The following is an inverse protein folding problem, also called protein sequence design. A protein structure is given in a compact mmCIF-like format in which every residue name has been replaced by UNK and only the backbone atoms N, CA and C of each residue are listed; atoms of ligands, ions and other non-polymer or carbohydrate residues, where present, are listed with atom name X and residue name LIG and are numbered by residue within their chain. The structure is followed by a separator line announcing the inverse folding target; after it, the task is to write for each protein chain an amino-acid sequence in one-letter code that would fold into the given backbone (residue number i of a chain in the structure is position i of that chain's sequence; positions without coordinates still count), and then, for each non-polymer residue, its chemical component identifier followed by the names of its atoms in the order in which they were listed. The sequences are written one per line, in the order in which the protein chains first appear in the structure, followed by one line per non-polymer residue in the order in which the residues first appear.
data_IF_061525965314
#
_entry.id   IF_061525965314
#
_cell.length_a   1.000
_cell.length_b   1.000
_cell.length_c   1.000
_cell.angle_alpha   90.00
_cell.angle_beta   90.00
_cell.angle_gamma   90.00
#
_symmetry.space_group_name_H-M   'P 1'
#
loop_
_entity.id
_entity.type
_entity.pdbx_description
1 polymer ?
#
# COMPACT_ATOMS: atom_id res chain seq x y z
N UNK A 1 -2.19 -34.59 18.04
CA UNK A 1 -0.23 -33.61 18.73
C UNK A 1 0.27 -33.26 17.33
N UNK A 2 0.57 -32.49 17.24
CA UNK A 2 1.45 -32.19 16.12
C UNK A 2 1.59 -30.40 15.90
N UNK A 3 3.40 -31.06 16.28
CA UNK A 3 4.05 -29.81 16.83
C UNK A 3 4.22 -29.15 15.06
N UNK A 4 3.98 -28.18 14.94
CA UNK A 4 4.29 -27.03 14.31
C UNK A 4 5.87 -26.81 14.31
N UNK A 5 6.86 -27.75 13.80
CA UNK A 5 8.53 -27.52 13.45
C UNK A 5 8.47 -26.27 13.00
N UNK A 6 9.86 -25.39 13.49
CA UNK A 6 10.10 -24.56 12.96
C UNK A 6 10.85 -24.87 11.13
N UNK A 7 10.52 -24.31 10.53
CA UNK A 7 11.54 -24.15 9.44
C UNK A 7 11.42 -22.05 9.48
N UNK A 8 12.34 -22.41 9.82
CA UNK A 8 13.33 -21.32 9.17
C UNK A 8 14.12 -21.45 7.86
N UNK A 9 14.00 -21.05 6.53
CA UNK A 9 14.77 -20.72 5.23
C UNK A 9 14.38 -19.33 4.98
N UNK A 10 15.73 -19.14 4.89
CA UNK A 10 15.99 -17.43 4.32
C UNK A 10 15.26 -17.27 3.21
N UNK A 11 14.01 -16.39 3.25
CA UNK A 11 14.63 -15.35 1.89
C UNK A 11 13.68 -13.92 2.64
N UNK A 12 14.11 -12.94 2.57
CA UNK A 12 13.88 -11.77 3.62
C UNK A 12 13.00 -11.32 2.50
N UNK A 13 11.62 -11.36 2.84
CA UNK A 13 10.65 -10.29 1.78
C UNK A 13 9.79 -9.39 2.53
N UNK A 14 9.43 -8.14 2.27
CA UNK A 14 8.42 -8.02 2.48
C UNK A 14 7.34 -8.23 2.70
N UNK A 15 6.38 -8.61 3.52
CA UNK A 15 5.12 -9.21 3.53
C UNK A 15 3.87 -8.64 4.65
N UNK A 16 3.07 -8.33 3.98
CA UNK A 16 1.61 -7.53 4.87
C UNK A 16 0.90 -9.07 4.94
N UNK A 17 1.42 -9.44 6.54
CA UNK A 17 0.93 -11.01 6.78
C UNK A 17 -0.36 -10.34 7.96
N UNK A 18 -1.30 -10.28 7.07
CA UNK A 18 -2.81 -10.40 8.26
C UNK A 18 -3.16 -12.03 8.34
N UNK A 19 -2.19 -12.76 9.22
CA UNK A 19 -2.63 -13.63 9.66
C UNK A 19 -3.45 -13.44 10.58
N UNK A 20 -5.04 -13.27 9.73
CA UNK A 20 -6.57 -13.96 10.49
C UNK A 20 -6.71 -15.17 10.99
N UNK A 21 -6.21 -15.85 12.30
CA UNK A 21 -6.60 -17.40 12.60
C UNK A 21 -7.80 -16.98 13.01
N UNK A 22 -9.05 -18.04 11.99
CA UNK A 22 -9.99 -18.08 12.33
C UNK A 22 -10.59 -19.56 12.92
N UNK A 23 -10.94 -19.87 13.73
CA UNK A 23 -10.80 -21.57 14.15
C UNK A 23 -12.08 -21.92 14.28
N UNK A 24 -12.64 -22.57 13.15
CA UNK A 24 -13.86 -23.29 13.28
C UNK A 24 -14.02 -24.80 13.88
N UNK A 25 -14.46 -24.40 14.98
CA UNK A 25 -15.41 -26.00 15.26
C UNK A 25 -16.75 -25.98 15.21
N UNK A 26 -16.66 -26.78 14.17
CA UNK A 26 -18.04 -27.56 13.83
C UNK A 26 -18.13 -29.30 14.80
N UNK A 27 -18.52 -28.95 16.17
CA UNK A 27 -18.99 -29.79 16.85
C UNK A 27 -19.88 -30.72 16.38
N UNK A 28 -19.85 -31.73 16.96
CA UNK A 28 -21.04 -32.98 17.06
C UNK A 28 -21.09 -32.92 17.86
N UNK A 29 -22.66 -33.39 18.31
CA UNK A 29 -22.71 -34.14 19.45
C UNK A 29 -22.06 -35.34 20.24
N UNK A 30 -21.39 -35.11 21.58
CA UNK A 30 -21.05 -36.15 21.92
C UNK A 30 -20.76 -35.74 23.65
N UNK A 31 -22.39 -36.45 24.42
CA UNK A 31 -22.31 -36.62 25.75
C UNK A 31 -21.19 -36.89 26.86
N UNK A 32 -20.02 -36.18 26.98
CA UNK A 32 -19.10 -36.75 27.78
C UNK A 32 -17.71 -35.26 28.06
N UNK A 33 -18.36 -35.23 29.35
CA UNK A 33 -17.19 -34.38 29.84
C UNK A 33 -15.97 -34.28 29.52
N UNK A 34 -15.05 -33.65 28.18
CA UNK A 34 -13.84 -33.90 28.38
C UNK A 34 -13.09 -32.81 28.17
N UNK A 35 -12.37 -31.81 29.09
CA UNK A 35 -11.19 -31.04 28.67
C UNK A 35 -10.86 -30.50 27.67
N UNK A 36 -11.35 -29.17 27.44
CA UNK A 36 -10.69 -29.16 25.66
C UNK A 36 -9.00 -28.42 26.28
N UNK A 37 -8.02 -28.90 26.06
CA UNK A 37 -6.79 -28.43 25.99
C UNK A 37 -6.65 -27.69 25.54
N UNK A 38 -6.06 -26.68 26.37
CA UNK A 38 -5.33 -25.42 26.22
C UNK A 38 -6.65 -24.19 24.98
N UNK A 39 -7.20 -23.53 25.56
CA UNK A 39 -6.71 -21.97 25.37
C UNK A 39 -5.44 -21.09 26.16
N UNK A 40 -4.61 -21.22 25.55
CA UNK A 40 -3.54 -20.00 25.80
C UNK A 40 -4.02 -18.51 25.55
N UNK A 41 -4.54 -18.16 26.73
CA UNK A 41 -4.39 -16.62 26.35
C UNK A 41 -3.69 -15.85 25.99
N UNK A 42 -2.75 -15.49 24.99
CA UNK A 42 -2.55 -15.11 24.66
C UNK A 42 -2.76 -13.17 25.03
N UNK A 43 -1.95 -12.73 26.47
CA UNK A 43 -2.34 -11.36 26.68
C UNK A 43 -1.68 -10.78 25.49
N UNK A 44 -1.88 -10.10 24.45
CA UNK A 44 -1.44 -9.17 23.63
C UNK A 44 -1.39 -7.45 24.90
N UNK A 45 -0.16 -7.45 25.18
CA UNK A 45 0.22 -5.88 26.41
C UNK A 45 -0.27 -4.80 25.12
N UNK A 46 -1.33 -4.67 24.41
CA UNK A 46 -1.20 -3.41 23.77
C UNK A 46 -0.41 -2.09 24.22
N UNK A 47 0.20 -1.88 24.69
CA UNK A 47 0.69 -0.75 25.93
C UNK A 47 0.28 0.52 24.15
N UNK A 48 -1.01 1.19 24.73
CA UNK A 48 -1.24 2.31 23.81
C UNK A 48 0.01 3.60 23.84
N UNK A 49 0.97 3.43 23.76
CA UNK A 49 1.87 4.73 23.78
C UNK A 49 1.11 5.45 22.56
N UNK A 50 0.16 6.06 22.72
CA UNK A 50 -0.45 7.48 21.89
C UNK A 50 0.90 8.52 21.91
N UNK A 51 2.11 8.33 21.19
CA UNK A 51 3.13 8.69 20.92
C UNK A 51 2.93 10.43 19.91
N UNK A 52 2.49 11.43 20.42
CA UNK A 52 2.28 12.49 20.18
C UNK A 52 3.58 13.01 19.14
N UNK A 53 4.47 11.89 18.77
CA UNK A 53 5.96 12.22 18.41
C UNK A 53 5.24 12.59 16.85
N UNK A 54 5.74 14.14 16.61
CA UNK A 54 5.60 14.65 15.28
C UNK A 54 7.06 14.03 14.45
N UNK A 55 6.17 13.53 13.00
CA UNK A 55 7.51 13.24 12.49
C UNK A 55 8.44 14.43 11.80
N UNK A 56 9.67 14.58 11.51
CA UNK A 56 10.48 15.05 10.49
C UNK A 56 10.24 14.62 9.14
N UNK A 57 9.20 15.81 8.47
CA UNK A 57 9.69 15.66 6.88
C UNK A 57 10.01 16.26 5.86
N UNK A 58 10.91 15.15 5.39
CA UNK A 58 11.83 14.94 4.12
C UNK A 58 11.17 15.06 2.80
N UNK A 59 11.09 16.13 2.22
CA UNK A 59 10.58 16.48 0.56
C UNK A 59 12.01 16.11 -0.01
N UNK A 60 11.91 15.25 -1.07
CA UNK A 60 13.02 15.05 -1.79
C UNK A 60 11.94 15.16 -3.60
N UNK A 61 12.07 16.50 -4.20
CA UNK A 61 11.64 16.59 -5.34
C UNK A 61 12.23 16.37 -6.75
N UNK A 62 12.33 15.45 -7.36
CA UNK A 62 12.81 15.45 -8.92
C UNK A 62 12.82 16.77 -9.72
N UNK A 63 13.97 17.06 -10.14
CA UNK A 63 14.10 17.84 -10.88
C UNK A 63 15.45 17.67 -12.31
N UNK A 64 15.13 16.83 -12.47
CA UNK A 64 15.42 16.41 -13.97
C UNK A 64 14.86 16.62 -15.15
N UNK A 65 15.21 16.52 -16.48
CA UNK A 65 14.95 17.31 -17.77
C UNK A 65 12.69 16.93 -17.62
N UNK A 66 12.77 15.47 -17.50
CA UNK A 66 11.40 15.08 -17.30
C UNK A 66 10.43 15.35 -16.95
N UNK A 67 10.93 16.33 -15.66
CA UNK A 67 10.09 16.96 -14.79
C UNK A 67 9.39 18.35 -15.53
N UNK A 68 10.69 18.84 -15.78
CA UNK A 68 9.84 20.40 -16.75
C UNK A 68 9.05 20.57 -16.89
N UNK A 69 8.23 19.43 -17.78
CA UNK A 69 6.98 19.83 -18.23
C UNK A 69 5.79 19.80 -17.53
N UNK A 70 5.58 19.37 -15.66
CA UNK A 70 5.12 19.35 -14.88
C UNK A 70 5.15 21.02 -14.24
N UNK A 71 6.53 21.85 -14.71
CA UNK A 71 6.43 23.05 -13.93
C UNK A 71 6.35 24.24 -14.76
N UNK A 72 5.98 23.64 -16.38
CA UNK A 72 6.14 24.66 -17.26
C UNK A 72 4.95 25.37 -17.46
N UNK A 73 4.62 26.28 -16.69
CA UNK A 73 3.20 27.04 -16.21
C UNK A 73 2.40 26.32 -14.81
N UNK A 74 1.23 27.38 -14.74
CA UNK A 74 0.31 26.74 -13.59
C UNK A 74 -0.54 25.50 -13.93
N UNK A 75 0.09 24.37 -13.24
CA UNK A 75 -0.16 23.19 -13.08
C UNK A 75 -0.88 22.57 -12.46
N UNK A 76 -1.65 21.21 -12.16
CA UNK A 76 -2.65 20.87 -11.50
C UNK A 76 -1.12 19.43 -10.41
N UNK A 77 -0.08 19.78 -10.88
CA UNK A 77 1.35 19.22 -10.29
C UNK A 77 1.80 20.28 -8.93
N UNK A 78 1.67 21.18 -9.29
CA UNK A 78 2.24 22.49 -8.14
C UNK A 78 0.34 22.10 -7.10
N UNK A 79 -0.40 22.80 -7.60
CA UNK A 79 -1.23 22.29 -6.57
C UNK A 79 -1.61 21.56 -5.94
N UNK A 80 -0.67 20.07 -6.15
CA UNK A 80 -1.36 19.10 -5.50
C UNK A 80 -0.34 18.91 -4.26
N UNK A 81 0.92 19.23 -5.03
CA UNK A 81 2.25 19.24 -4.06
C UNK A 81 2.00 20.36 -3.25
N UNK A 82 1.41 21.70 -3.59
CA UNK A 82 1.01 22.59 -2.98
C UNK A 82 0.95 22.51 -1.37
N UNK A 83 -1.27 21.76 -1.62
CA UNK A 83 -2.09 21.46 -0.79
C UNK A 83 -1.15 20.30 0.03
N UNK A 84 -0.77 18.99 -0.40
CA UNK A 84 -0.05 18.02 0.51
C UNK A 84 0.93 19.16 1.30
N UNK A 85 1.73 19.17 0.84
CA UNK A 85 2.63 19.82 1.89
C UNK A 85 2.77 21.18 3.04
N UNK A 86 1.30 21.71 2.39
CA UNK A 86 1.01 22.82 3.28
C UNK A 86 0.19 22.17 4.00
N UNK A 87 -0.64 21.31 4.30
CA UNK A 87 -1.84 20.23 5.04
C UNK A 87 -0.61 19.43 6.13
N UNK A 88 0.57 18.74 5.28
CA UNK A 88 1.33 18.28 6.37
C UNK A 88 2.05 19.12 7.24
N UNK A 89 2.65 20.31 6.85
CA UNK A 89 3.33 21.44 7.92
C UNK A 89 2.36 22.08 8.74
N UNK A 90 0.97 22.14 8.12
CA UNK A 90 -0.38 22.85 9.35
C UNK A 90 -0.29 21.12 10.26
N UNK A 91 -0.34 20.11 10.24
CA UNK A 91 -1.20 18.98 10.93
C UNK A 91 -0.48 18.29 11.50
N UNK A 92 1.18 18.08 10.85
CA UNK A 92 1.62 16.74 11.49
C UNK A 92 2.73 16.71 11.67
N UNK A 93 3.63 18.30 11.12
CA UNK A 93 5.30 18.38 11.44
C UNK A 93 5.21 19.87 12.26
N UNK A 94 6.72 19.77 12.72
CA UNK A 94 7.15 21.18 13.11
C UNK A 94 8.78 21.29 12.19
N UNK A 95 8.93 20.58 11.46
CA UNK A 95 9.91 20.85 10.91
C UNK A 95 10.15 19.81 9.25
N UNK A 96 9.99 20.62 8.43
CA UNK A 96 9.75 20.19 7.26
C UNK A 96 11.21 20.52 6.47
N UNK A 97 12.02 19.93 5.46
CA UNK A 97 12.88 20.15 5.01
C UNK A 97 13.12 19.82 3.63
N UNK A 98 12.79 20.72 2.43
CA UNK A 98 13.02 20.22 0.84
C UNK A 98 14.48 20.46 0.29
N UNK A 99 14.33 19.56 -0.65
CA UNK A 99 15.55 18.76 -1.70
C UNK A 99 15.15 18.95 -2.95
N UNK A 100 16.15 19.31 -3.65
CA UNK A 100 15.58 18.71 -5.38
C UNK A 100 16.60 17.02 -4.74
N UNK A 101 16.41 16.55 -6.49
CA UNK A 101 17.42 15.64 -6.30
C UNK A 101 16.66 14.99 -7.57
N UNK A 102 18.55 14.83 -8.77
CA UNK A 102 18.71 14.01 -9.42
C UNK A 102 20.13 13.55 -9.81
N UNK A 103 21.03 13.72 -10.23
CA UNK A 103 22.17 12.63 -10.01
C UNK A 103 23.03 12.96 -8.39
N UNK A 104 21.83 13.74 -7.75
CA UNK A 104 22.78 14.04 -6.04
C UNK A 104 21.33 14.65 -5.54
N UNK A 105 21.44 14.28 -4.24
CA UNK A 105 20.50 15.61 -3.15
C UNK A 105 21.12 16.90 -3.19
N UNK A 106 20.37 17.96 -3.16
CA UNK A 106 20.89 19.37 -3.02
C UNK A 106 19.28 19.90 -2.49
N UNK A 107 20.05 20.47 -1.24
CA UNK A 107 18.95 20.82 0.01
C UNK A 107 18.94 22.04 -0.60
N UNK A 108 17.94 22.81 -0.35
CA UNK A 108 17.33 24.23 -0.65
C UNK A 108 16.76 24.98 0.05
N UNK A 109 15.89 24.38 1.59
CA UNK A 109 15.72 24.95 2.68
C UNK A 109 15.44 23.75 3.70
N UNK A 110 16.47 24.13 5.07
CA UNK A 110 15.94 23.41 5.82
C UNK A 110 14.67 24.49 6.85
N UNK A 111 13.86 23.52 6.84
CA UNK A 111 12.97 23.76 7.83
C UNK A 111 12.19 24.56 7.71
N UNK A 112 11.17 24.29 6.81
CA UNK A 112 9.98 25.15 6.51
C UNK A 112 9.12 25.32 7.41
N UNK A 113 8.52 26.12 7.89
CA UNK A 113 8.24 26.20 9.40
C UNK A 113 6.51 26.61 9.03
N UNK A 114 6.27 27.78 8.05
CA UNK A 114 5.30 28.02 7.62
C UNK A 114 4.66 27.97 6.22
N UNK A 115 3.18 28.25 5.67
CA UNK A 115 3.16 27.77 4.33
C UNK A 115 3.40 28.83 3.87
N UNK A 116 3.98 30.29 4.20
CA UNK A 116 3.97 31.19 3.29
C UNK A 116 5.46 30.62 2.74
N UNK A 117 6.22 29.76 3.00
CA UNK A 117 7.58 29.67 2.36
C UNK A 117 7.18 28.40 1.60
N UNK A 118 5.82 27.60 2.14
CA UNK A 118 5.95 26.45 1.37
C UNK A 118 5.23 26.90 -0.37
N UNK A 119 4.82 28.00 -0.59
CA UNK A 119 3.74 29.05 -1.28
C UNK A 119 4.99 29.58 -1.82
N UNK A 120 5.61 30.24 -1.27
CA UNK A 120 7.51 30.75 -2.30
C UNK A 120 7.76 29.59 -3.14
N UNK A 121 8.24 28.61 -2.24
CA UNK A 121 8.98 27.73 -3.26
C UNK A 121 8.18 27.09 -4.41
N UNK A 122 6.69 26.57 -4.05
CA UNK A 122 5.87 26.43 -5.59
C UNK A 122 5.98 27.30 -6.71
N UNK A 123 5.68 28.56 -5.73
CA UNK A 123 5.61 29.61 -7.37
C UNK A 123 6.84 29.74 -8.22
N UNK A 124 7.85 29.49 -7.41
CA UNK A 124 9.21 29.54 -8.28
C UNK A 124 9.60 28.41 -8.73
N UNK A 125 9.27 27.34 -8.66
CA UNK A 125 8.52 26.44 -9.43
C UNK A 125 8.91 26.53 -11.41
N UNK A 126 9.74 26.43 -11.68
CA UNK A 126 9.91 26.10 -13.48
C UNK A 126 11.07 25.58 -13.71
N UNK A 127 11.05 25.35 -15.38
CA UNK A 127 12.43 24.82 -15.80
C UNK A 127 13.85 25.33 -15.21
N UNK A 128 13.79 26.75 -15.39
CA UNK A 128 14.72 27.51 -14.94
C UNK A 128 15.31 27.51 -13.92
N UNK A 129 14.28 27.54 -12.61
CA UNK A 129 14.74 27.15 -11.47
C UNK A 129 15.07 25.90 -11.20
N UNK A 130 14.88 24.68 -11.79
CA UNK A 130 15.76 23.59 -11.91
C UNK A 130 16.39 23.54 -12.32
N UNK A 131 17.09 24.10 -13.39
CA UNK A 131 18.19 24.32 -13.98
C UNK A 131 19.21 24.46 -12.75
N UNK A 132 18.83 25.86 -12.89
CA UNK A 132 19.35 26.65 -11.42
C UNK A 132 19.85 25.98 -10.06
N UNK A 133 18.94 25.01 -9.44
CA UNK A 133 19.51 24.45 -9.02
C UNK A 133 20.53 23.58 -8.72
N UNK A 134 20.99 22.99 -10.01
CA UNK A 134 22.03 22.25 -10.39
C UNK A 134 22.18 20.69 -9.98
N UNK A 135 22.96 19.92 -10.33
CA UNK A 135 23.32 18.57 -10.76
C UNK A 135 23.04 17.92 -11.89
N UNK A 136 23.43 16.91 -12.57
CA UNK A 136 22.74 16.48 -13.80
C UNK A 136 21.33 16.25 -14.03
N UNK A 137 21.26 17.01 -14.84
CA UNK A 137 19.23 17.11 -15.24
C UNK A 137 19.30 15.60 -16.63
N UNK A 138 20.26 15.25 -17.57
CA UNK A 138 20.16 14.76 -18.71
C UNK A 138 19.78 12.99 -18.63
N UNK A 139 20.31 12.60 -17.14
CA UNK A 139 20.65 11.11 -16.77
C UNK A 139 19.97 10.60 -15.70
N UNK A 140 18.67 10.24 -15.43
CA UNK A 140 18.24 10.30 -14.19
C UNK A 140 18.19 8.56 -13.94
N UNK A 141 18.76 7.90 -12.86
CA UNK A 141 18.17 6.77 -12.37
C UNK A 141 17.59 6.85 -11.65
N UNK A 142 16.56 6.19 -11.74
CA UNK A 142 15.39 6.64 -10.69
C UNK A 142 15.14 5.86 -9.57
N UNK A 143 16.06 4.63 -9.51
CA UNK A 143 16.17 3.48 -8.02
C UNK A 143 17.37 4.26 -7.43
N UNK A 144 18.58 4.47 -8.04
CA UNK A 144 19.31 5.04 -7.42
C UNK A 144 18.94 6.36 -6.49
N UNK A 145 17.94 7.06 -7.15
CA UNK A 145 17.54 8.63 -6.36
C UNK A 145 16.56 8.11 -5.34
N UNK A 146 15.50 6.67 -5.81
CA UNK A 146 15.21 6.13 -4.04
C UNK A 146 15.97 5.30 -3.59
N UNK A 147 16.69 4.83 -3.72
CA UNK A 147 17.86 4.07 -2.72
C UNK A 147 18.61 5.05 -1.74
N UNK A 148 18.70 6.35 -2.59
CA UNK A 148 19.98 7.62 -1.56
C UNK A 148 18.44 8.31 -0.33
N UNK A 149 17.42 8.44 -1.33
CA UNK A 149 16.25 9.00 -0.03
C UNK A 149 16.04 8.11 0.90
N UNK A 150 16.35 6.21 0.44
CA UNK A 150 16.10 5.61 1.45
C UNK A 150 17.04 5.57 2.60
N UNK A 151 18.26 5.87 1.70
CA UNK A 151 19.17 5.39 2.86
C UNK A 151 19.35 7.36 3.91
N UNK A 152 18.41 7.94 3.50
CA UNK A 152 18.62 9.26 4.48
C UNK A 152 17.64 9.23 5.10
N UNK A 153 16.71 8.44 5.55
CA UNK A 153 15.22 8.48 5.76
C UNK A 153 15.60 7.48 7.23
N UNK A 154 15.47 8.59 8.13
CA UNK A 154 16.06 8.22 9.70
C UNK A 154 14.80 7.77 10.47
N UNK A 155 15.24 6.56 11.38
CA UNK A 155 13.70 6.52 12.35
C UNK A 155 12.29 7.31 12.93
N UNK A 156 12.98 8.87 13.01
CA UNK A 156 11.99 9.82 13.39
C UNK A 156 11.35 10.40 12.25
N UNK A 157 11.94 9.94 10.99
CA UNK A 157 11.59 11.25 9.60
C UNK A 157 10.66 9.93 8.85
N UNK A 158 9.80 11.10 8.07
CA UNK A 158 9.17 10.38 6.78
C UNK A 158 10.10 10.90 5.61
N UNK A 159 10.10 10.77 4.89
CA UNK A 159 10.66 10.98 3.77
C UNK A 159 9.50 10.95 2.33
N UNK A 160 9.49 12.40 1.39
CA UNK A 160 8.46 12.63 0.79
C UNK A 160 8.95 12.30 -0.10
N UNK A 161 9.20 11.45 -1.66
CA UNK A 161 10.03 11.15 -2.85
C UNK A 161 8.59 11.67 -4.25
N UNK A 162 8.99 12.55 -4.82
CA UNK A 162 8.11 13.27 -6.08
C UNK A 162 8.97 12.91 -7.35
N UNK A 163 8.28 12.67 -7.90
CA UNK A 163 8.49 11.82 -9.11
C UNK A 163 7.53 11.56 -10.41
N UNK A 164 7.88 11.60 -11.72
CA UNK A 164 7.09 11.19 -12.44
C UNK A 164 7.79 9.50 -12.85
N UNK A 165 8.47 8.96 -12.25
CA UNK A 165 9.16 7.69 -12.38
C UNK A 165 9.11 6.76 -13.46
N UNK A 166 9.88 7.79 -14.18
CA UNK A 166 10.31 7.12 -15.64
C UNK A 166 11.59 6.73 -15.51
N UNK A 167 11.66 5.20 -16.27
CA UNK A 167 13.12 5.42 -16.33
C UNK A 167 13.88 5.32 -17.50
N UNK A 168 15.25 6.08 -17.62
CA UNK A 168 15.49 6.69 -19.19
C UNK A 168 16.93 5.74 -18.69
N UNK A 169 16.96 4.51 -18.87
CA UNK A 169 18.16 3.87 -19.85
C UNK A 169 19.27 4.48 -20.62
N UNK A 170 18.66 5.40 -21.43
CA UNK A 170 19.41 5.86 -22.51
C UNK A 170 20.31 5.39 -23.63
N UNK A 171 20.93 5.62 -24.38
CA UNK A 171 21.25 5.24 -26.01
C UNK A 171 22.37 4.03 -25.47
N UNK A 172 21.63 2.74 -26.72
CA UNK A 172 22.30 1.63 -26.54
C UNK A 172 22.89 0.71 -25.39
N UNK A 173 21.80 1.24 -24.32
CA UNK A 173 21.70 0.14 -23.40
C UNK A 173 20.42 -0.71 -23.59
N UNK A 174 20.79 -1.82 -23.32
CA UNK A 174 19.50 -3.15 -23.17
C UNK A 174 18.61 -2.73 -22.52
N UNK A 175 17.32 -2.15 -22.61
CA UNK A 175 16.16 -1.31 -21.83
C UNK A 175 15.55 -2.80 -20.60
N UNK A 176 15.41 -4.12 -21.30
CA UNK A 176 15.03 -5.06 -20.42
C UNK A 176 15.84 -5.37 -18.96
N UNK A 177 17.36 -5.62 -19.42
CA UNK A 177 18.29 -5.68 -18.71
C UNK A 177 18.27 -4.52 -17.35
N UNK A 178 18.44 -3.62 -17.96
CA UNK A 178 18.56 -2.25 -17.34
C UNK A 178 17.57 -1.86 -16.31
N UNK A 179 16.56 -2.75 -16.66
CA UNK A 179 15.19 -2.30 -15.61
C UNK A 179 15.32 -3.74 -14.59
N UNK A 180 15.42 -5.13 -14.74
CA UNK A 180 15.89 -5.89 -13.85
C UNK A 180 16.74 -5.64 -13.11
N UNK A 181 18.20 -5.25 -13.32
CA UNK A 181 19.16 -4.55 -12.88
C UNK A 181 18.77 -3.36 -11.84
N UNK A 182 17.41 -2.69 -12.30
CA UNK A 182 17.23 -1.73 -11.26
C UNK A 182 15.99 -1.89 -10.42
N UNK A 183 15.12 -3.13 -10.83
CA UNK A 183 14.42 -3.72 -10.19
C UNK A 183 15.35 -4.19 -8.60
N UNK A 184 16.30 -5.28 -8.87
CA UNK A 184 17.52 -5.68 -8.06
C UNK A 184 17.92 -4.81 -6.91
N UNK A 185 18.51 -3.59 -7.53
CA UNK A 185 18.81 -2.61 -6.63
C UNK A 185 17.89 -2.18 -5.66
N UNK A 186 16.76 -2.12 -6.41
CA UNK A 186 15.89 -1.14 -5.62
C UNK A 186 15.39 -2.57 -3.98
N UNK A 187 14.91 -3.45 -4.91
CA UNK A 187 15.08 -4.61 -3.55
C UNK A 187 15.65 -5.37 -2.95
N UNK A 188 17.35 -5.06 -3.26
CA UNK A 188 18.43 -4.77 -1.90
C UNK A 188 18.23 -4.08 -0.98
N UNK A 189 18.08 -2.90 -2.07
CA UNK A 189 18.11 -1.66 -0.70
C UNK A 189 17.28 -1.63 0.30
N UNK A 190 15.67 -1.84 -0.25
CA UNK A 190 14.31 -2.04 0.85
C UNK A 190 14.63 -3.06 1.89
N UNK A 191 15.28 -3.96 0.94
CA UNK A 191 15.38 -5.53 2.38
C UNK A 191 16.21 -5.27 3.27
N UNK A 192 17.28 -4.44 2.83
CA UNK A 192 18.58 -4.28 4.00
C UNK A 192 17.74 -3.07 5.10
N UNK A 193 17.01 -2.07 4.39
CA UNK A 193 16.51 -1.29 5.52
C UNK A 193 15.72 -2.11 6.48
N UNK A 194 14.47 -2.87 5.69
CA UNK A 194 13.69 -3.59 6.28
C UNK A 194 14.44 -4.95 7.52
N UNK A 195 15.78 -5.01 6.99
CA UNK A 195 16.38 -5.89 8.30
C UNK A 195 16.75 -5.17 9.87
N UNK A 196 17.19 -3.75 9.70
CA UNK A 196 17.44 -2.88 10.67
C UNK A 196 16.00 -2.50 11.55
N UNK A 197 15.12 -1.91 10.34
CA UNK A 197 13.73 -1.46 10.89
C UNK A 197 12.34 -2.53 10.26
N UNK A 198 12.15 -3.27 11.36
CA UNK A 198 11.06 -4.38 11.14
C UNK A 198 9.68 -3.40 11.15
N UNK A 199 9.37 -2.10 11.38
CA UNK A 199 8.38 -1.19 11.15
C UNK A 199 8.21 -0.04 9.85
N UNK A 200 8.99 -0.56 9.20
CA UNK A 200 9.33 0.25 7.73
C UNK A 200 8.36 0.71 6.97
N UNK A 201 7.33 1.38 6.51
CA UNK A 201 6.80 1.64 5.22
C UNK A 201 7.02 2.38 4.58
N UNK A 202 5.97 1.98 3.21
CA UNK A 202 6.35 2.72 1.85
C UNK A 202 4.69 2.47 1.52
N UNK A 203 4.58 4.16 1.36
CA UNK A 203 3.01 4.98 0.71
C UNK A 203 3.28 5.22 -0.34
N UNK A 204 2.73 4.90 -1.87
CA UNK A 204 2.66 5.42 -3.06
C UNK A 204 1.72 5.94 -3.65
N UNK A 205 1.65 7.39 -3.82
CA UNK A 205 0.41 7.72 -4.24
C UNK A 205 0.52 7.89 -5.82
N UNK A 206 -0.15 7.75 -6.55
CA UNK A 206 -0.13 8.18 -8.49
C UNK A 206 -1.23 9.15 -8.76
N UNK A 207 -0.98 9.94 -9.10
CA UNK A 207 -1.45 11.41 -8.93
C UNK A 207 -1.74 11.77 -10.87
N UNK A 208 -2.43 12.91 -11.36
CA UNK A 208 -2.20 12.85 -12.77
C UNK A 208 -2.19 14.47 -12.67
N UNK A 209 -1.53 15.51 -13.65
CA UNK A 209 -1.21 16.88 -13.77
C UNK A 209 -0.76 17.33 -14.83
N UNK A 210 -1.34 18.16 -16.17
CA UNK A 210 -0.99 18.71 -17.23
C UNK A 210 0.75 18.62 -17.17
N UNK A 211 0.90 18.34 -18.36
CA UNK A 211 2.03 18.68 -18.92
C UNK A 211 2.53 19.09 -19.67
N UNK A 212 3.50 19.99 -20.05
CA UNK A 212 3.48 20.75 -21.36
C UNK A 212 5.28 20.82 -21.93
N UNK A 213 5.69 19.49 -21.84
CA UNK A 213 7.29 19.32 -22.41
C UNK A 213 7.94 18.45 -23.21
N UNK A 214 8.80 18.17 -22.57
CA UNK A 214 9.86 16.90 -23.64
C UNK A 214 9.70 15.71 -23.02
N UNK A 215 8.76 14.97 -23.13
CA UNK A 215 8.80 13.24 -22.73
C UNK A 215 10.34 12.89 -23.48
N UNK A 216 10.92 12.09 -22.84
CA UNK A 216 11.75 11.08 -23.44
C UNK A 216 11.75 9.72 -23.19
N UNK A 217 11.38 9.14 -24.26
CA UNK A 217 11.10 7.77 -24.77
C UNK A 217 12.37 6.73 -23.47
N UNK A 218 12.54 5.30 -24.13
CA UNK A 218 13.63 4.87 -23.50
C UNK A 218 14.98 4.59 -24.51
N UNK A 219 14.95 5.37 -25.22
CA UNK A 219 16.07 5.95 -26.18
C UNK A 219 16.56 6.80 -26.24
N UNK A 220 16.16 7.92 -25.13
CA UNK A 220 16.43 9.11 -24.76
C UNK A 220 15.83 9.99 -25.75
N UNK A 221 15.21 9.17 -26.54
CA UNK A 221 14.56 10.48 -27.88
C UNK A 221 13.64 11.45 -27.06
N UNK A 222 14.12 12.73 -27.33
CA UNK A 222 12.88 13.69 -26.88
C UNK A 222 11.36 13.86 -27.61
N UNK A 223 10.23 13.75 -27.20
CA UNK A 223 8.89 13.88 -28.18
C UNK A 223 8.41 15.43 -27.18
N UNK A 224 8.19 16.23 -27.96
CA UNK A 224 7.19 17.46 -27.62
C UNK A 224 5.78 16.93 -27.09
N UNK A 225 5.11 17.04 -25.87
CA UNK A 225 3.72 16.60 -25.40
C UNK A 225 3.07 18.12 -25.00
N UNK A 226 1.76 17.94 -24.75
CA UNK A 226 0.95 18.51 -24.10
C UNK A 226 -0.10 18.00 -23.69
N UNK A 227 -0.41 17.22 -22.67
CA UNK A 227 -1.15 16.27 -22.49
C UNK A 227 -1.22 15.92 -20.78
N UNK A 228 -2.23 15.54 -20.04
CA UNK A 228 -2.13 14.69 -18.72
C UNK A 228 -1.26 13.39 -18.59
N UNK A 229 -0.18 13.66 -17.93
CA UNK A 229 1.00 12.53 -17.05
C UNK A 229 0.60 12.69 -15.74
N UNK A 230 0.72 10.96 -15.69
CA UNK A 230 0.94 10.80 -14.05
C UNK A 230 1.91 11.12 -13.57
N UNK A 231 2.33 11.19 -12.11
CA UNK A 231 3.55 11.80 -11.40
C UNK A 231 3.21 11.26 -10.12
N UNK A 232 3.87 10.88 -9.38
CA UNK A 232 3.98 10.14 -8.32
C UNK A 232 4.37 10.89 -7.02
N UNK A 233 3.87 10.65 -5.32
CA UNK A 233 4.69 10.80 -4.39
C UNK A 233 4.31 9.59 -3.73
N UNK A 234 6.16 9.43 -3.03
CA UNK A 234 6.16 8.41 -2.32
C UNK A 234 6.89 8.57 -0.98
N UNK A 235 6.16 7.95 -0.16
CA UNK A 235 5.83 8.13 0.93
C UNK A 235 7.01 6.90 1.97
N UNK A 236 8.13 7.10 2.28
CA UNK A 236 9.25 6.19 3.22
C UNK A 236 9.35 7.05 4.61
N UNK A 237 9.23 5.52 5.11
CA UNK A 237 9.60 5.50 6.55
C UNK A 237 8.54 4.46 7.32
N UNK A 238 8.82 4.89 8.78
CA UNK A 238 8.40 4.38 9.81
C UNK A 238 6.70 4.14 9.79
N UNK A 239 6.26 3.10 9.41
CA UNK A 239 4.63 2.86 9.52
C UNK A 239 3.96 3.67 10.59
N UNK A 240 3.96 3.48 11.49
CA UNK A 240 3.44 4.92 12.61
C UNK A 240 3.34 6.37 12.45
N UNK A 241 4.57 6.65 11.67
CA UNK A 241 4.28 7.95 11.37
C UNK A 241 4.04 8.29 9.99
N UNK A 242 3.65 7.54 9.18
CA UNK A 242 2.96 7.45 7.97
C UNK A 242 1.66 7.60 8.30
N UNK A 243 1.40 6.66 9.36
CA UNK A 243 -0.22 6.49 9.78
C UNK A 243 -0.59 7.83 10.14
N UNK A 244 0.10 8.43 11.15
CA UNK A 244 -0.22 10.18 11.42
C UNK A 244 -0.51 10.55 10.28
N UNK A 245 0.20 10.79 9.33
CA UNK A 245 0.43 11.72 8.00
C UNK A 245 -1.03 11.39 7.09
N UNK A 246 -0.89 10.27 7.62
CA UNK A 246 -2.55 9.76 6.56
C UNK A 246 -3.45 9.63 6.84
N UNK A 247 -3.49 9.56 7.81
CA UNK A 247 -5.11 10.13 9.18
C UNK A 247 -5.42 11.41 9.45
N UNK A 248 -4.50 12.71 9.23
CA UNK A 248 -4.29 13.61 9.24
C UNK A 248 -4.59 14.41 7.84
N UNK A 249 -3.65 14.09 7.04
CA UNK A 249 -3.52 14.69 5.80
C UNK A 249 -4.33 13.12 4.89
N UNK A 250 -5.37 13.22 4.97
CA UNK A 250 -6.18 11.81 3.96
C UNK A 250 -5.78 12.30 2.61
N UNK A 251 -5.67 11.32 1.55
CA UNK A 251 -5.50 11.24 0.14
C UNK A 251 -6.70 11.88 -0.41
N UNK A 252 -8.16 11.95 -0.05
CA UNK A 252 -9.20 12.74 -0.67
C UNK A 252 -8.97 14.12 -0.70
N UNK A 253 -8.10 14.97 0.37
CA UNK A 253 -7.90 16.13 0.99
C UNK A 253 -6.58 16.74 -0.24
N UNK A 254 -6.08 15.66 -1.11
CA UNK A 254 -5.35 16.41 -2.38
C UNK A 254 -5.72 17.11 -3.00
N UNK A 255 -5.08 18.41 -3.45
CA UNK A 255 -5.91 19.27 -4.39
C UNK A 255 -5.47 18.46 -5.99
N UNK A 256 -5.82 19.38 -6.60
CA UNK A 256 -5.11 19.01 -8.27
C UNK A 256 -6.45 18.43 -8.71
N UNK A 257 -5.99 17.00 -9.47
CA UNK A 257 -6.89 16.15 -10.07
C UNK A 257 -7.22 15.09 -8.91
N UNK A 258 -6.57 15.10 -7.77
CA UNK A 258 -6.96 14.40 -6.59
C UNK A 258 -5.70 13.12 -6.89
N UNK A 259 -5.66 11.80 -5.96
CA UNK A 259 -5.44 10.85 -5.78
C UNK A 259 -5.86 9.72 -6.71
N UNK A 260 -5.58 9.10 -7.76
CA UNK A 260 -5.87 8.32 -8.96
C UNK A 260 -6.20 6.97 -7.84
N UNK A 261 -4.96 6.79 -7.39
CA UNK A 261 -4.58 5.46 -6.93
C UNK A 261 -3.49 5.35 -5.77
N UNK A 262 -3.51 4.15 -4.84
CA UNK A 262 -2.44 4.81 -3.73
C UNK A 262 -2.51 3.25 -3.57
N UNK A 263 -1.19 2.66 -2.72
CA UNK A 263 -0.74 1.64 -2.46
C UNK A 263 0.47 1.04 -1.60
N UNK A 264 0.33 0.55 -0.64
CA UNK A 264 0.92 0.51 0.76
C UNK A 264 1.76 -0.50 1.04
N UNK A 265 3.06 -0.66 1.21
CA UNK A 265 3.66 -1.71 1.65
C UNK A 265 4.17 -1.44 2.64
N UNK A 266 3.90 -2.61 3.80
CA UNK A 266 4.33 -2.98 5.59
C UNK A 266 4.93 -4.37 5.71
N UNK A 267 5.68 -4.56 6.57
CA UNK A 267 6.12 -5.50 7.18
C UNK A 267 5.45 -5.70 8.51
N UNK A 268 4.55 -5.01 9.08
CA UNK A 268 4.11 -5.08 10.04
C UNK A 268 3.05 -6.08 10.40
N UNK A 269 2.74 -6.58 11.35
CA UNK A 269 1.73 -7.50 11.57
C UNK A 269 0.51 -6.85 12.26
N UNK A 270 -0.51 -6.89 11.73
CA UNK A 270 -1.53 -5.79 11.81
C UNK A 270 -2.95 -6.52 12.09
N UNK A 271 -3.12 -6.68 13.83
CA UNK A 271 -3.79 -7.21 14.50
C UNK A 271 -5.04 -6.87 14.17
N UNK A 272 -6.03 -7.86 13.25
CA UNK A 272 -7.35 -7.04 12.95
C UNK A 272 -8.07 -7.63 13.79
N UNK A 273 -9.55 -6.78 14.06
CA UNK A 273 -10.57 -6.98 14.91
C UNK A 273 -11.69 -8.04 13.97
N UNK A 274 -11.66 -9.04 14.60
CA UNK A 274 -12.96 -9.91 13.93
C UNK A 274 -13.66 -10.53 14.87
N UNK A 275 -14.96 -10.91 14.82
CA UNK A 275 -15.82 -11.85 15.37
C UNK A 275 -16.91 -12.23 13.87
N UNK A 276 -17.76 -13.20 14.21
CA UNK A 276 -18.86 -13.86 14.24
C UNK A 276 -20.09 -13.19 14.15
N UNK A 277 -20.37 -12.48 12.92
CA UNK A 277 -21.93 -11.82 13.31
C UNK A 277 -23.04 -12.88 12.72
N UNK A 278 -24.06 -12.27 13.52
CA UNK A 278 -25.35 -13.09 13.65
C UNK A 278 -25.90 -12.95 12.01
N UNK A 279 -25.39 -12.29 11.28
CA UNK A 279 -26.25 -11.93 9.44
C UNK A 279 -24.94 -11.24 9.14
N UNK A 280 -25.04 -11.37 7.85
CA UNK A 280 -25.61 -12.31 6.96
C UNK A 280 -25.32 -13.33 6.89
N UNK A 281 -26.33 -14.63 7.41
CA UNK A 281 -25.88 -16.19 7.24
C UNK A 281 -27.15 -17.15 6.76
N UNK A 282 -27.09 -18.15 6.58
CA UNK A 282 -27.78 -19.67 5.83
C UNK A 282 -27.67 -20.33 6.37
N UNK A 283 -28.61 -21.24 6.89
CA UNK A 283 -28.64 -22.29 7.73
C UNK A 283 -28.27 -21.97 9.05
N UNK A 284 -28.14 -22.16 10.31
CA UNK A 284 -28.20 -22.20 11.61
C UNK A 284 -26.56 -22.70 12.06
N UNK A 285 -26.53 -21.72 13.21
CA UNK A 285 -25.08 -22.28 14.46
C UNK A 285 -25.32 -22.25 15.20
N UNK A 286 -24.76 -21.98 16.35
CA UNK A 286 -24.82 -21.40 17.64
C UNK A 286 -23.01 -20.89 17.98
N UNK A 287 -23.16 -19.86 18.68
CA UNK A 287 -22.15 -19.34 19.13
C UNK A 287 -21.42 -19.87 20.19
N UNK A 288 -19.63 -20.40 20.14
CA UNK A 288 -19.09 -21.03 21.74
C UNK A 288 -19.19 -20.29 22.45
N UNK A 289 -19.78 -21.04 23.81
CA UNK A 289 -20.02 -20.05 24.71
C UNK A 289 -18.42 -19.32 25.60
N UNK A 290 -17.88 -20.64 25.14
CA UNK A 290 -15.85 -20.25 25.54
C UNK A 290 -15.48 -19.06 24.88
N UNK A 291 -16.19 -18.95 23.22
CA UNK A 291 -14.84 -17.98 22.18
C UNK A 291 -16.33 -17.56 21.30
N UNK A 292 -17.06 -16.94 21.73
CA UNK A 292 -18.19 -16.92 20.96
C UNK A 292 -18.12 -15.65 19.97
N UNK A 293 -17.14 -15.16 19.58
CA UNK A 293 -16.16 -14.26 18.88
C UNK A 293 -15.98 -15.02 17.50
N UNK A 294 -15.28 -16.48 17.91
CA UNK A 294 -14.40 -16.87 17.19
C UNK A 294 -14.81 -18.79 16.61
N UNK A 295 -15.42 -18.61 17.72
CA UNK A 295 -15.75 -20.62 17.43
C UNK A 295 -17.79 -20.71 17.26
N UNK A 296 -18.00 -21.29 16.17
CA UNK A 296 -19.46 -21.62 15.96
C UNK A 296 -19.65 -23.01 15.57
N UNK A 297 -20.54 -23.63 16.91
CA UNK A 297 -20.58 -25.01 16.79
C UNK A 297 -22.21 -25.51 16.54
N UNK A 298 -22.64 -26.65 16.33
CA UNK A 298 -24.23 -27.28 15.56
C UNK A 298 -24.63 -26.41 14.31
N UNK A 299 -23.45 -26.30 13.80
CA UNK A 299 -23.54 -25.74 12.37
C UNK A 299 -24.57 -26.47 11.43
N UNK A 300 -25.50 -26.02 11.06
CA UNK A 300 -26.64 -26.98 10.47
C UNK A 300 -27.31 -25.76 8.93
N UNK A 301 -27.24 -26.81 8.00
CA UNK A 301 -27.11 -26.28 6.43
C UNK A 301 -28.92 -25.95 6.97
N UNK A 302 -29.76 -25.23 5.56
CA UNK A 302 -30.85 -24.43 5.75
C UNK A 302 -31.88 -25.75 5.16
N UNK A 303 -32.40 -25.72 5.98
CA UNK A 303 -33.80 -27.11 6.03
C UNK A 303 -34.84 -26.92 4.56
N UNK A 304 -35.06 -25.49 4.35
CA UNK A 304 -35.94 -24.69 3.68
C UNK A 304 -35.98 -23.45 2.92
N UNK A 305 -36.69 -23.49 1.56
CA UNK A 305 -37.13 -21.82 1.13
C UNK A 305 -35.74 -21.90 0.00
N UNK A 306 -35.51 -21.00 -0.31
CA UNK A 306 -34.41 -20.81 -1.54
C UNK A 306 -33.40 -21.01 -1.24
N UNK A 307 -32.70 -20.95 -0.19
CA UNK A 307 -31.33 -21.34 0.56
C UNK A 307 -31.36 -22.78 1.08
N UNK A 308 -32.32 -23.21 0.80
CA UNK A 308 -32.43 -24.61 1.06
C UNK A 308 -31.02 -25.61 0.77
N UNK A 309 -30.54 -26.19 1.25
CA UNK A 309 -29.20 -27.18 1.33
C UNK A 309 -27.85 -26.02 1.70
N UNK A 310 -28.19 -25.04 1.96
CA UNK A 310 -27.20 -24.37 1.71
C UNK A 310 -26.47 -24.14 3.16
N UNK A 311 -25.19 -23.58 3.42
CA UNK A 311 -24.81 -22.94 5.07
C UNK A 311 -23.79 -21.72 4.27
N UNK A 312 -23.70 -20.87 5.20
CA UNK A 312 -22.82 -19.55 5.36
C UNK A 312 -22.89 -18.57 6.42
N UNK A 313 -21.75 -18.12 6.88
CA UNK A 313 -21.50 -17.57 8.07
C UNK A 313 -20.93 -16.06 7.65
N UNK A 314 -20.99 -15.41 8.49
CA UNK A 314 -20.03 -14.21 8.16
C UNK A 314 -19.38 -13.65 9.57
N UNK A 315 -18.41 -12.91 9.02
CA UNK A 315 -17.28 -12.82 9.97
C UNK A 315 -17.37 -11.15 9.69
N UNK A 316 -17.93 -10.27 10.78
CA UNK A 316 -17.44 -8.72 10.95
C UNK A 316 -15.94 -8.68 11.78
N UNK A 317 -15.33 -7.67 10.11
CA UNK A 317 -14.20 -6.75 9.64
C UNK A 317 -13.47 -6.13 10.00
N UNK A 318 -13.11 -5.18 11.03
CA UNK A 318 -12.69 -3.83 10.80
C UNK A 318 -10.55 -4.04 10.41
N UNK A 319 -10.90 -3.20 9.14
CA UNK A 319 -9.72 -3.04 8.66
C UNK A 319 -9.20 -1.97 8.59
N UNK A 320 -9.85 -0.68 9.45
CA UNK A 320 -9.99 0.47 9.32
C UNK A 320 -8.30 0.88 9.83
N UNK A 321 -7.86 0.03 10.30
CA UNK A 321 -6.11 -0.16 10.82
C UNK A 321 -5.24 -0.42 9.53
N UNK A 322 -5.83 -1.23 8.92
CA UNK A 322 -4.85 -1.58 7.54
C UNK A 322 -4.11 -0.71 7.04
N UNK A 323 -2.76 -0.27 6.16
CA UNK A 323 -2.26 0.44 5.14
C UNK A 323 -2.68 0.31 4.23
N UNK A 324 -3.55 -0.21 3.53
CA UNK A 324 -4.17 -0.97 2.64
C UNK A 324 -5.09 -0.20 1.68
N UNK A 325 -5.46 0.34 0.22
CA UNK A 325 -6.13 0.84 -0.44
C UNK A 325 -7.53 -0.20 -0.16
N UNK A 326 -8.94 0.60 -0.23
CA UNK A 326 -9.80 -0.19 0.38
C UNK A 326 -10.23 -1.03 -0.92
N UNK A 327 -10.12 -0.55 -2.26
CA UNK A 327 -10.10 -0.90 -3.46
C UNK A 327 -9.86 -2.93 -3.65
N UNK A 328 -8.50 -3.21 -2.78
CA UNK A 328 -7.49 -4.24 -2.36
C UNK A 328 -8.85 -5.31 -1.79
N UNK A 329 -9.22 -4.17 -0.72
CA UNK A 329 -9.53 -5.42 0.23
C UNK A 329 -11.16 -5.76 -0.10
N UNK A 330 -11.88 -5.71 -0.79
CA UNK A 330 -13.13 -5.44 -1.16
C UNK A 330 -13.05 -7.52 -2.41
N UNK A 331 -11.90 -7.52 -2.79
CA UNK A 331 -11.96 -8.30 -3.74
C UNK A 331 -11.39 -9.63 -3.09
N UNK A 332 -12.79 -10.61 -3.15
CA UNK A 332 -12.11 -12.14 -2.75
C UNK A 332 -10.70 -13.00 -3.44
N UNK A 333 -10.87 -12.99 -4.62
CA UNK A 333 -9.11 -12.48 -5.31
C UNK A 333 -7.90 -12.62 -4.45
N UNK A 334 -7.79 -11.41 -3.89
CA UNK A 334 -6.96 -11.17 -2.98
C UNK A 334 -6.53 -11.99 -1.62
N UNK A 335 -7.98 -12.97 -1.44
CA UNK A 335 -7.59 -13.82 -0.42
C UNK A 335 -7.27 -14.86 -0.30
N UNK A 336 -6.73 -16.01 0.71
CA UNK A 336 -6.25 -17.62 0.43
C UNK A 336 -6.82 -17.88 1.70
N UNK A 337 -7.96 -19.35 1.44
CA UNK A 337 -8.52 -19.53 2.39
C UNK A 337 -7.78 -20.87 2.64
N UNK A 338 -7.88 -21.28 3.52
CA UNK A 338 -6.77 -22.82 4.48
C UNK A 338 -8.05 -24.08 4.05
N UNK A 339 -9.56 -23.55 3.32
CA UNK A 339 -9.71 -24.61 2.97
C UNK A 339 -11.30 -24.60 1.95
N UNK A 340 -10.48 -25.34 0.52
CA UNK A 340 -11.39 -24.86 -0.87
C UNK A 340 -12.76 -25.63 -0.75
N UNK A 341 -13.19 -26.10 0.69
CA UNK A 341 -14.81 -25.95 0.88
C UNK A 341 -15.89 -24.88 1.37
N UNK A 342 -15.04 -23.74 0.93
CA UNK A 342 -15.39 -22.12 1.22
C UNK A 342 -15.13 -21.49 0.35
N UNK A 343 -16.58 -21.01 -0.20
CA UNK A 343 -16.32 -19.38 -1.04
C UNK A 343 -16.30 -18.57 0.26
N UNK A 344 -15.20 -17.37 -0.29
CA UNK A 344 -15.42 -16.18 0.18
C UNK A 344 -15.94 -15.23 -0.54
N UNK A 345 -16.81 -13.92 -0.21
CA UNK A 345 -17.46 -13.27 -0.50
C UNK A 345 -17.51 -12.19 0.43
N UNK A 346 -16.95 -10.67 -0.72
CA UNK A 346 -16.70 -9.45 0.59
C UNK A 346 -18.05 -8.72 0.54
N UNK A 347 -18.40 -8.08 1.22
CA UNK A 347 -19.30 -6.15 1.30
C UNK A 347 -18.76 -5.66 2.51
N UNK A 348 -19.05 -4.31 2.17
CA UNK A 348 -18.85 -3.16 3.35
C UNK A 348 -20.52 -3.20 3.90
N UNK A 349 -20.51 -2.84 5.48
CA UNK A 349 -21.55 -2.55 6.40
C UNK A 349 -22.30 -1.54 5.38
N UNK A 350 -24.09 -1.36 5.45
CA UNK A 350 -24.85 -0.53 4.96
C UNK A 350 -24.18 0.40 6.25
N UNK A 351 -24.58 0.33 7.24
CA UNK A 351 -24.56 1.20 8.15
C UNK A 351 -22.71 1.44 9.03
N UNK A 352 -22.67 2.76 9.42
CA UNK A 352 -20.86 2.92 9.70
C UNK A 352 -21.02 1.74 11.35
N UNK A 353 -20.49 1.32 11.64
CA UNK A 353 -20.44 0.32 13.33
C UNK A 353 -19.01 -0.01 13.05
N UNK A 354 -19.10 -0.77 14.22
CA UNK A 354 -17.84 -1.49 14.61
C UNK A 354 -16.64 -2.29 13.92
N UNK A 355 -17.72 -2.46 12.11
CA UNK A 355 -16.67 -3.58 11.31
C UNK A 355 -16.64 -2.62 10.16
N UNK A 356 -15.35 -2.77 9.68
CA UNK A 356 -15.07 -2.13 8.35
C UNK A 356 -16.17 -2.65 7.01
N UNK A 357 -15.67 -4.17 7.46
CA UNK A 357 -16.11 -5.60 5.97
C UNK A 357 -17.09 -6.23 6.61
N UNK A 358 -17.35 -7.02 5.95
CA UNK A 358 -18.33 -8.15 6.08
C UNK A 358 -17.42 -9.50 5.13
N UNK A 359 -16.85 -10.34 5.72
CA UNK A 359 -16.33 -11.57 5.39
C UNK A 359 -17.24 -12.55 5.03
N UNK A 360 -18.26 -13.07 4.23
CA UNK A 360 -18.80 -14.37 4.54
C UNK A 360 -18.41 -15.43 3.56
N UNK A 361 -18.72 -16.56 4.53
CA UNK A 361 -17.98 -17.66 4.15
C UNK A 361 -19.13 -18.59 3.27
N UNK A 362 -19.32 -19.33 2.39
CA UNK A 362 -20.30 -20.06 1.66
C UNK A 362 -19.68 -21.69 1.52
N UNK A 363 -20.10 -22.99 2.47
CA UNK A 363 -19.97 -24.17 1.98
C UNK A 363 -19.96 -24.47 0.40
N UNK A 364 -19.27 -24.81 -0.02
CA UNK A 364 -19.40 -25.46 -1.46
C UNK A 364 -19.56 -26.85 -1.06
N UNK A 365 -19.48 -27.46 -0.45
CA UNK A 365 -19.26 -29.34 -0.31
C UNK A 365 -20.24 -29.65 0.47
N UNK A 366 -21.01 -30.70 -0.42
CA UNK A 366 -21.78 -31.57 0.97
C UNK A 366 -20.84 -32.49 1.87
N UNK A 367 -20.99 -32.13 3.34
CA UNK A 367 -20.80 -32.79 4.41
C UNK A 367 -21.96 -33.93 4.49
N UNK A 368 -21.19 -35.02 4.40
CA UNK A 368 -21.83 -36.44 4.41
C UNK A 368 -21.48 -36.17 6.07
N UNK A 369 -20.52 -36.29 6.63
CA UNK A 369 -20.31 -36.41 8.58
C UNK A 369 -19.77 -35.38 8.84
N UNK A 370 -20.44 -35.18 10.15
CA UNK A 370 -20.24 -34.09 11.06
C UNK A 370 -18.39 -34.16 11.29
N UNK A 371 -17.64 -32.85 11.55
CA UNK A 371 -16.48 -32.92 11.69
C UNK A 371 -16.61 -31.67 11.93
N UNK A 372 -14.79 -31.28 12.43
CA UNK A 372 -14.42 -29.77 12.62
C UNK A 372 -13.72 -29.58 11.70
N UNK A 373 -13.24 -28.25 11.28
CA UNK A 373 -12.74 -27.80 10.75
C UNK A 373 -12.38 -26.33 11.24
N UNK A 374 -10.77 -25.76 10.98
CA UNK A 374 -9.78 -24.91 10.87
C UNK A 374 -9.72 -24.14 10.08
N UNK A 375 -10.50 -23.00 9.88
CA UNK A 375 -10.68 -22.04 8.76
C UNK A 375 -9.82 -20.88 8.93
N UNK A 376 -8.25 -20.81 7.92
CA UNK A 376 -7.30 -19.45 8.23
C UNK A 376 -7.75 -19.16 6.54
N UNK A 377 -8.20 -17.21 6.70
CA UNK A 377 -8.01 -16.69 5.62
C UNK A 377 -6.73 -15.62 6.11
N UNK A 378 -5.96 -15.57 4.83
CA UNK A 378 -5.02 -14.49 4.83
C UNK A 378 -4.81 -13.80 3.58
N UNK A 379 -5.09 -12.68 3.78
CA UNK A 379 -4.22 -11.65 2.54
C UNK A 379 -3.23 -12.05 1.83
N UNK A 380 -3.66 -12.48 0.52
CA UNK A 380 -2.42 -12.58 -0.31
C UNK A 380 -1.08 -11.18 -0.80
N UNK A 381 0.33 -11.77 -0.78
CA UNK A 381 1.04 -10.63 -1.06
C UNK A 381 0.65 -10.36 -2.68
N UNK A 382 0.12 -9.50 -3.15
CA UNK A 382 0.13 -9.31 -4.73
C UNK A 382 0.37 -7.81 -4.81
N UNK A 383 0.50 -7.12 -5.71
CA UNK A 383 0.68 -5.89 -6.24
C UNK A 383 -0.68 -5.54 -6.89
N UNK A 384 -1.24 -4.38 -6.45
CA UNK A 384 -2.55 -3.98 -7.29
C UNK A 384 -2.56 -4.23 -8.70
N UNK A 385 -4.03 -4.63 -9.26
CA UNK A 385 -3.79 -4.91 -10.82
C UNK A 385 -3.40 -3.41 -11.64
N UNK A 386 -4.03 -1.74 -10.91
CA UNK A 386 -4.05 -0.97 -11.48
C UNK A 386 -2.06 -0.35 -12.10
N UNK A 387 -1.33 -1.15 -11.00
CA UNK A 387 0.21 -1.22 -11.25
C UNK A 387 0.47 -1.50 -12.62
N UNK A 388 -0.10 -2.60 -13.31
CA UNK A 388 -0.02 -3.55 -14.31
C UNK A 388 -0.59 -2.26 -15.64
N UNK A 389 -1.53 -2.38 -15.20
CA UNK A 389 -2.37 -1.12 -15.96
C UNK A 389 -1.50 0.07 -16.52
N UNK A 390 -1.18 0.83 -15.72
CA UNK A 390 -0.50 1.89 -15.41
C UNK A 390 0.78 1.78 -16.35
N UNK A 391 1.64 0.61 -16.10
CA UNK A 391 3.04 0.39 -16.46
C UNK A 391 2.68 0.63 -18.36
N UNK A 392 3.93 0.89 -18.79
CA UNK A 392 4.36 0.93 -20.17
C UNK A 392 5.57 0.09 -20.34
N UNK A 393 5.31 -1.52 -21.10
CA UNK A 393 5.83 -2.23 -21.17
C UNK A 393 7.41 -2.03 -22.28
N UNK A 394 6.44 -1.46 -23.06
CA UNK A 394 7.80 -0.95 -24.70
C UNK A 394 8.38 0.00 -23.99
N UNK A 395 8.01 1.58 -23.69
CA UNK A 395 8.67 2.65 -23.18
C UNK A 395 8.91 3.63 -24.70
N UNK A 396 8.55 2.96 -25.34
CA UNK A 396 9.05 3.26 -26.77
C UNK A 396 7.69 4.22 -27.69
N UNK A 397 6.33 4.28 -27.05
CA UNK A 397 5.00 4.55 -28.01
C UNK A 397 4.50 5.29 -27.31
N UNK A 398 4.51 6.59 -27.50
CA UNK A 398 3.86 7.88 -27.20
C UNK A 398 2.86 7.61 -28.81
N UNK A 399 1.94 7.11 -28.94
CA UNK A 399 1.01 6.75 -29.72
C UNK A 399 -0.27 8.10 -29.90
N UNK A 400 -0.01 8.89 -30.80
CA UNK A 400 -1.40 9.45 -31.19
C UNK A 400 -2.75 9.23 -30.57
N UNK A 401 -3.61 9.50 -29.46
CA UNK A 401 -4.67 9.05 -29.16
C UNK A 401 -4.58 7.71 -27.99
N UNK A 402 -3.01 6.92 -27.66
CA UNK A 402 -3.07 6.56 -26.56
C UNK A 402 -2.51 7.45 -25.03
N UNK A 403 -3.44 7.33 -24.31
CA UNK A 403 -3.71 8.22 -22.51
C UNK A 403 -2.21 8.38 -22.37
N UNK A 404 -1.58 9.34 -22.37
CA UNK A 404 0.10 9.34 -22.06
C UNK A 404 -0.01 9.20 -20.48
N UNK A 405 -1.08 7.58 -19.90
CA UNK A 405 -1.47 7.95 -18.32
C UNK A 405 -0.68 6.30 -17.95
N UNK A 406 0.48 5.83 -18.79
CA UNK A 406 1.33 4.92 -18.44
C UNK A 406 2.75 5.61 -17.99
N UNK A 407 3.41 4.74 -17.36
CA UNK A 407 4.93 4.63 -16.72
C UNK A 407 5.64 3.85 -17.19
N UNK A 408 6.76 4.10 -18.09
CA UNK A 408 7.73 3.18 -18.26
C UNK A 408 8.42 2.89 -17.19
N UNK A 409 8.46 1.60 -16.88
CA UNK A 409 9.70 0.96 -15.53
C UNK A 409 8.53 1.10 -14.58
N UNK A 410 7.40 1.37 -13.82
CA UNK A 410 6.54 1.55 -13.11
C UNK A 410 6.38 0.22 -12.06
N UNK A 411 6.19 -0.91 -13.43
CA UNK A 411 6.18 -1.83 -12.50
C UNK A 411 7.10 -2.62 -11.81
N UNK A 412 8.88 -2.71 -12.77
CA UNK A 412 9.53 -2.74 -12.02
C UNK A 412 10.47 -2.19 -10.37
N UNK A 413 9.97 -0.78 -10.70
CA UNK A 413 10.31 -0.05 -9.68
C UNK A 413 9.43 -0.41 -7.85
N UNK A 414 8.09 -1.04 -8.64
CA UNK A 414 7.44 -1.36 -7.37
C UNK A 414 7.66 -2.42 -6.86
N UNK A 415 7.73 -3.82 -7.75
CA UNK A 415 7.90 -4.86 -7.70
C UNK A 415 8.99 -4.98 -6.77
N UNK A 416 10.40 -4.15 -6.75
CA UNK A 416 11.85 -3.93 -6.46
C UNK A 416 11.31 -3.87 -4.76
N UNK A 417 10.24 -2.72 -4.43
CA UNK A 417 9.89 -2.21 -3.26
C UNK A 417 9.11 -3.69 -2.40
N UNK A 418 8.37 -3.84 -2.98
CA UNK A 418 7.20 -5.26 -2.14
C UNK A 418 8.02 -6.31 -2.44
N UNK A 419 9.27 -7.11 -3.26
CA UNK A 419 9.51 -7.83 -3.27
C UNK A 419 10.71 -7.99 -2.22
#
# INVERSE_FOLDING_TARGET
MIQIGRLINQSLYAVLLVATYVTMLCGCNDLGTRQCPRCQTFKTDISKQSNDTKPIVNVYLENSGSMFGYVNGLTEFEESVYSYLSDICLNCTDSLNLYYINSRIVPLQNKLSNNARIKDFIERLSPNHFVSAGGSLGTTDIAEMMVSVLNKTDDDAVSVFISDCIFSPGKGINASEYLVNQEIGVKVAFADKLKDESTFCVKAYRLNGKFNGKYYNRLDQPTNISDIRPFYMILMGREDLINVISKKVPEEKIKGRGVEHSFTISKSTHNVNYEVVATPKMGTFKKCMKNPKFHIIDAKKADKGKKQGKFMFTLGVDFSGLPIAGDYLIHPENYSLSSKDYTLSISTPKEKGKYSHLLSFTLNKQIHQPGKCDLKIMLKKQLPSWIAQCTDEDGLNIHQGDPMTKTYGLKYLLEGIYE
#
